data_IF_364022665434
#
_entry.id   IF_364022665434
#
_cell.length_a   1.000
_cell.length_b   1.000
_cell.length_c   1.000
_cell.angle_alpha   90.00
_cell.angle_beta   90.00
_cell.angle_gamma   90.00
#
_symmetry.space_group_name_H-M   'P 1'
#
loop_
_entity.id
_entity.type
_entity.pdbx_description
1 polymer ?
#
# COMPACT_ATOMS: atom_id res chain seq x y z
N UNK A 1 6.59 -29.35 32.72
CA UNK A 1 6.91 -30.10 31.76
C UNK A 1 7.00 -29.48 30.60
N UNK A 2 7.75 -28.45 30.08
CA UNK A 2 7.46 -27.46 29.05
C UNK A 2 8.28 -28.01 27.47
N UNK A 3 7.13 -28.24 26.75
CA UNK A 3 7.50 -28.91 25.06
C UNK A 3 8.37 -27.80 24.49
N UNK A 4 9.67 -27.76 24.03
CA UNK A 4 10.65 -26.58 23.33
C UNK A 4 10.04 -26.21 22.48
N UNK A 5 9.49 -25.17 22.12
CA UNK A 5 9.35 -24.40 20.65
C UNK A 5 9.91 -25.43 19.38
N UNK A 6 8.95 -25.61 18.22
CA UNK A 6 9.48 -26.07 17.40
C UNK A 6 10.38 -25.20 16.48
N UNK A 7 11.59 -24.80 15.61
CA UNK A 7 12.26 -24.31 15.08
C UNK A 7 11.84 -24.04 13.61
N UNK A 8 11.57 -22.96 13.51
CA UNK A 8 10.63 -22.25 11.91
C UNK A 8 12.14 -23.25 11.16
N UNK A 9 11.41 -23.69 10.06
CA UNK A 9 12.38 -23.71 9.19
C UNK A 9 12.66 -22.41 8.41
N UNK A 10 14.10 -21.62 7.96
CA UNK A 10 14.79 -21.07 7.09
C UNK A 10 13.99 -20.60 6.05
N UNK A 11 13.15 -19.76 5.74
CA UNK A 11 12.49 -19.25 4.29
C UNK A 11 13.57 -18.59 3.80
N UNK A 12 13.87 -19.65 2.78
CA UNK A 12 14.99 -18.95 1.59
C UNK A 12 14.61 -18.49 -0.08
N UNK A 13 14.16 -17.41 -0.03
CA UNK A 13 14.22 -17.17 -1.13
C UNK A 13 14.95 -16.98 -2.18
N UNK A 14 16.53 -16.62 -1.54
CA UNK A 14 18.07 -16.66 -2.27
C UNK A 14 18.35 -17.89 -3.04
N UNK A 15 17.33 -18.56 -2.34
CA UNK A 15 18.48 -20.39 -2.76
C UNK A 15 17.69 -20.47 -4.24
N UNK A 16 16.72 -20.34 -4.23
CA UNK A 16 15.40 -20.46 -5.60
C UNK A 16 15.96 -20.04 -6.74
N UNK A 17 16.18 -18.68 -6.40
CA UNK A 17 16.56 -18.30 -7.49
C UNK A 17 17.90 -18.28 -8.15
N UNK A 18 18.89 -18.47 -6.76
CA UNK A 18 20.23 -18.83 -7.35
C UNK A 18 20.46 -20.21 -8.02
N UNK A 19 19.55 -21.31 -7.67
CA UNK A 19 19.47 -22.70 -8.59
C UNK A 19 18.66 -22.37 -9.76
N UNK A 20 17.76 -21.64 -10.10
CA UNK A 20 17.33 -21.27 -11.29
C UNK A 20 18.13 -20.34 -12.11
N UNK A 21 19.00 -19.59 -11.85
CA UNK A 21 19.59 -18.88 -12.65
C UNK A 21 20.82 -20.06 -12.91
N UNK A 22 21.51 -20.93 -12.03
CA UNK A 22 22.38 -21.95 -12.85
C UNK A 22 21.76 -22.79 -13.86
N UNK A 23 21.04 -23.04 -13.31
CA UNK A 23 20.75 -24.44 -14.50
C UNK A 23 20.31 -23.69 -15.46
N UNK A 24 19.34 -22.01 -16.13
CA UNK A 24 19.59 -21.93 -17.21
C UNK A 24 20.81 -21.54 -17.62
N UNK A 25 21.93 -20.85 -16.91
CA UNK A 25 22.92 -20.85 -17.07
C UNK A 25 23.73 -22.37 -17.69
N UNK A 26 23.32 -23.04 -17.31
CA UNK A 26 23.87 -24.25 -17.96
C UNK A 26 23.21 -24.97 -18.98
N UNK A 27 22.29 -24.65 -19.31
CA UNK A 27 21.59 -25.17 -20.23
C UNK A 27 22.18 -24.39 -21.85
N UNK A 28 22.45 -23.02 -21.34
CA UNK A 28 22.63 -22.17 -22.26
C UNK A 28 24.02 -22.33 -22.80
N UNK A 29 24.92 -22.80 -22.01
CA UNK A 29 26.26 -23.49 -21.97
C UNK A 29 26.27 -24.66 -22.90
N UNK A 30 25.66 -25.65 -22.22
CA UNK A 30 25.24 -26.63 -22.87
C UNK A 30 24.71 -26.47 -24.80
N UNK A 31 24.03 -25.74 -24.72
CA UNK A 31 23.82 -24.86 -26.17
C UNK A 31 24.76 -24.74 -26.91
N UNK A 32 25.14 -23.81 -26.38
CA UNK A 32 26.46 -23.10 -27.09
C UNK A 32 27.64 -23.90 -27.16
N UNK A 33 28.04 -24.94 -26.66
CA UNK A 33 28.62 -26.14 -27.10
C UNK A 33 28.70 -26.94 -28.13
N UNK A 34 27.31 -27.33 -28.26
CA UNK A 34 26.98 -27.89 -29.15
C UNK A 34 27.12 -27.10 -30.61
N UNK A 35 26.10 -26.09 -30.03
CA UNK A 35 26.57 -25.10 -31.26
C UNK A 35 27.63 -24.88 -32.11
N UNK A 36 28.85 -25.00 -31.36
CA UNK A 36 30.55 -24.49 -31.20
C UNK A 36 31.03 -25.42 -31.58
N UNK A 37 30.38 -27.11 -31.08
CA UNK A 37 31.09 -28.18 -32.17
C UNK A 37 30.37 -28.80 -33.35
N UNK A 38 29.40 -27.95 -33.54
CA UNK A 38 28.88 -28.41 -35.07
C UNK A 38 28.89 -27.14 -35.93
N UNK A 39 29.35 -26.18 -35.61
CA UNK A 39 29.87 -25.01 -36.81
C UNK A 39 31.75 -25.03 -36.99
N UNK A 40 32.39 -25.77 -35.53
CA UNK A 40 33.39 -25.92 -35.41
C UNK A 40 33.89 -27.55 -36.79
N UNK A 41 32.97 -28.15 -36.48
CA UNK A 41 33.22 -29.60 -37.43
C UNK A 41 33.45 -28.83 -38.90
N UNK A 42 32.79 -28.45 -39.70
CA UNK A 42 33.53 -27.63 -40.62
C UNK A 42 34.93 -27.39 -41.10
N UNK A 43 35.55 -26.68 -39.75
CA UNK A 43 36.61 -25.75 -40.08
C UNK A 43 37.72 -26.57 -39.90
N UNK A 44 37.43 -27.66 -38.98
CA UNK A 44 38.80 -29.01 -38.49
C UNK A 44 38.79 -30.18 -38.93
N UNK A 45 37.84 -30.38 -39.52
CA UNK A 45 37.95 -31.93 -40.08
C UNK A 45 37.48 -31.37 -41.74
N UNK A 46 38.41 -32.24 -42.58
CA UNK A 46 38.46 -32.16 -44.09
C UNK A 46 36.70 -32.86 -44.62
N UNK A 47 36.82 -32.23 -45.91
CA UNK A 47 35.00 -32.50 -46.34
C UNK A 47 34.99 -34.37 -46.62
N UNK A 48 35.61 -34.94 -46.69
CA UNK A 48 35.86 -36.53 -46.71
C UNK A 48 35.92 -37.03 -45.38
N UNK A 49 35.99 -36.55 -44.46
CA UNK A 49 36.56 -37.55 -43.49
C UNK A 49 34.85 -38.13 -42.71
N UNK A 50 35.54 -39.61 -42.31
CA UNK A 50 34.42 -40.42 -42.08
C UNK A 50 33.70 -40.36 -40.61
N UNK A 51 34.52 -38.99 -39.88
CA UNK A 51 34.25 -38.44 -38.63
C UNK A 51 33.23 -37.56 -38.53
N UNK A 52 32.92 -36.59 -39.90
CA UNK A 52 32.51 -35.42 -39.94
C UNK A 52 30.87 -35.25 -39.35
N UNK A 53 29.99 -36.53 -40.04
CA UNK A 53 28.69 -36.48 -40.15
C UNK A 53 28.43 -36.75 -38.51
N UNK A 54 29.25 -37.88 -38.13
CA UNK A 54 29.04 -38.42 -36.74
C UNK A 54 29.46 -37.27 -35.30
N UNK A 55 30.07 -36.43 -35.87
CA UNK A 55 30.63 -35.47 -34.81
C UNK A 55 29.35 -34.03 -34.89
N UNK A 56 28.70 -33.87 -36.03
CA UNK A 56 27.89 -32.97 -36.51
C UNK A 56 26.75 -33.39 -35.79
N UNK A 57 26.27 -34.44 -36.30
CA UNK A 57 24.90 -35.16 -35.30
C UNK A 57 25.16 -35.28 -33.78
N UNK A 58 26.32 -35.48 -33.13
CA UNK A 58 26.83 -35.35 -31.66
C UNK A 58 26.27 -34.25 -31.26
N UNK A 59 27.01 -32.88 -31.90
CA UNK A 59 26.84 -31.84 -31.63
C UNK A 59 25.25 -30.90 -31.35
N UNK A 60 24.78 -31.61 -32.64
CA UNK A 60 23.09 -31.39 -32.87
C UNK A 60 22.56 -31.80 -31.54
N UNK A 61 22.62 -32.99 -31.22
CA UNK A 61 21.85 -33.65 -30.16
C UNK A 61 22.43 -32.72 -28.93
N UNK A 62 23.61 -32.16 -28.33
CA UNK A 62 24.10 -31.29 -27.82
C UNK A 62 22.85 -30.24 -27.29
N UNK A 63 22.94 -29.60 -28.68
CA UNK A 63 22.46 -28.27 -28.94
C UNK A 63 20.86 -28.66 -28.43
N UNK A 64 20.08 -29.51 -29.01
CA UNK A 64 19.02 -29.90 -29.19
C UNK A 64 18.55 -29.85 -27.47
N UNK A 65 19.20 -30.42 -27.01
CA UNK A 65 19.27 -31.05 -24.78
C UNK A 65 19.69 -29.73 -24.28
N UNK A 66 19.87 -29.08 -24.85
CA UNK A 66 20.23 -27.58 -24.23
C UNK A 66 18.77 -26.41 -24.45
N UNK A 67 18.20 -26.36 -25.60
CA UNK A 67 16.73 -25.89 -26.03
C UNK A 67 15.98 -26.46 -25.21
N UNK A 68 15.83 -28.38 -25.30
CA UNK A 68 14.25 -28.13 -24.46
C UNK A 68 14.68 -27.96 -22.96
N UNK A 69 15.78 -27.72 -22.47
CA UNK A 69 16.27 -27.62 -21.30
C UNK A 69 15.95 -26.31 -20.54
N UNK A 70 16.11 -25.51 -22.01
CA UNK A 70 16.41 -24.12 -21.49
C UNK A 70 14.54 -23.87 -21.38
N UNK A 71 14.13 -24.51 -22.64
CA UNK A 71 12.19 -24.27 -22.62
C UNK A 71 11.56 -24.72 -21.34
N UNK A 72 11.71 -26.02 -20.83
CA UNK A 72 11.47 -26.76 -19.66
C UNK A 72 11.39 -25.47 -18.31
N UNK A 73 12.77 -25.28 -18.32
CA UNK A 73 12.75 -23.62 -17.44
C UNK A 73 11.95 -22.67 -17.27
N UNK A 74 11.79 -21.81 -18.12
CA UNK A 74 11.71 -20.75 -18.75
C UNK A 74 9.66 -20.85 -19.01
N UNK A 75 9.57 -21.80 -19.08
CA UNK A 75 8.08 -22.22 -19.47
C UNK A 75 6.82 -22.78 -18.64
N UNK A 76 7.65 -24.33 -18.84
CA UNK A 76 7.18 -25.62 -18.37
C UNK A 76 7.28 -25.66 -17.15
N UNK A 77 8.53 -25.43 -16.12
CA UNK A 77 8.06 -24.78 -15.16
C UNK A 77 7.02 -23.84 -14.03
N UNK A 78 7.31 -22.89 -14.47
CA UNK A 78 6.66 -21.60 -14.26
C UNK A 78 4.83 -22.15 -14.58
N UNK A 79 4.21 -22.43 -15.53
CA UNK A 79 3.18 -22.74 -15.68
C UNK A 79 2.71 -23.83 -14.21
N UNK A 80 3.78 -25.27 -14.73
CA UNK A 80 3.02 -26.41 -13.49
C UNK A 80 3.34 -25.85 -12.02
N UNK A 81 4.44 -25.01 -11.67
CA UNK A 81 4.68 -24.56 -10.16
C UNK A 81 3.39 -23.76 -9.76
N UNK A 82 2.75 -22.49 -10.99
CA UNK A 82 1.57 -22.01 -10.64
C UNK A 82 0.54 -22.59 -9.99
N UNK A 83 0.05 -23.95 -10.91
CA UNK A 83 -0.92 -25.08 -11.07
C UNK A 83 -0.83 -25.82 -9.90
N UNK A 84 0.58 -25.91 -9.49
CA UNK A 84 0.50 -26.76 -7.96
C UNK A 84 0.74 -26.13 -7.11
N UNK A 85 0.95 -24.57 -7.24
CA UNK A 85 1.01 -23.68 -6.18
C UNK A 85 -0.80 -23.40 -6.00
N UNK A 86 -1.80 -23.34 -6.71
CA UNK A 86 -2.78 -23.63 -6.89
C UNK A 86 -3.61 -24.26 -5.61
N UNK A 87 -3.61 -26.02 -6.50
CA UNK A 87 -3.52 -27.06 -5.64
C UNK A 87 -2.89 -27.56 -4.83
N UNK A 88 -1.53 -27.13 -4.51
CA UNK A 88 -1.06 -26.97 -2.84
C UNK A 88 -1.84 -25.91 -1.72
N UNK A 89 -2.22 -24.64 -2.09
CA UNK A 89 -2.78 -24.00 -1.48
C UNK A 89 -4.39 -24.55 -1.01
N UNK A 90 -4.88 -25.13 -2.00
CA UNK A 90 -6.26 -26.03 -1.96
C UNK A 90 -6.22 -27.16 -0.66
N UNK A 91 -5.36 -28.04 -1.04
CA UNK A 91 -4.69 -28.91 0.29
C UNK A 91 -4.24 -28.56 1.11
N UNK A 92 -3.67 -27.42 1.30
CA UNK A 92 -3.17 -26.73 3.05
C UNK A 92 -3.68 -26.38 3.34
N UNK A 93 -4.98 -25.54 2.87
CA UNK A 93 -5.75 -24.82 3.66
C UNK A 93 -7.24 -24.78 2.69
N UNK A 94 -8.05 -25.75 2.84
CA UNK A 94 -8.99 -26.48 1.94
C UNK A 94 -10.14 -25.70 2.59
N UNK A 95 -10.36 -25.11 3.83
CA UNK A 95 -11.49 -24.44 4.29
C UNK A 95 -11.63 -23.22 3.80
N UNK A 96 -10.08 -22.40 3.76
CA UNK A 96 -9.88 -20.95 3.24
C UNK A 96 -10.67 -20.98 2.12
N UNK A 97 -10.22 -21.98 0.95
CA UNK A 97 -10.42 -22.39 -0.16
C UNK A 97 -11.85 -21.96 -0.40
N UNK A 98 -12.75 -23.00 -0.08
CA UNK A 98 -13.78 -23.31 0.16
C UNK A 98 -14.64 -22.44 0.43
N UNK A 99 -14.21 -21.47 1.68
CA UNK A 99 -15.05 -20.20 2.16
C UNK A 99 -14.48 -18.96 1.14
N UNK A 100 -13.60 -18.92 0.04
CA UNK A 100 -13.23 -17.71 -0.98
C UNK A 100 -12.35 -17.07 -0.41
N UNK A 101 -11.63 -17.73 0.51
CA UNK A 101 -10.64 -16.31 1.06
C UNK A 101 -9.50 -16.91 0.10
N UNK A 102 -8.90 -15.71 -0.46
CA UNK A 102 -7.82 -15.52 -1.11
C UNK A 102 -6.50 -15.66 -0.38
N UNK A 103 -6.87 -14.44 0.47
CA UNK A 103 -5.82 -14.47 1.44
C UNK A 103 -6.29 -13.52 2.84
N UNK A 104 -5.39 -13.83 3.75
CA UNK A 104 -5.42 -13.21 5.37
C UNK A 104 -4.32 -12.50 5.44
N UNK A 105 -4.32 -11.28 5.53
CA UNK A 105 -3.37 -10.10 6.04
C UNK A 105 -3.34 -9.72 7.51
N UNK A 106 -2.16 -9.39 8.44
CA UNK A 106 -2.27 -9.17 9.76
C UNK A 106 -2.52 -7.68 9.72
N UNK A 107 -2.59 -6.90 8.83
CA UNK A 107 -2.96 -5.18 8.66
C UNK A 107 -3.15 -4.78 7.45
N UNK A 108 -3.33 -3.67 7.30
CA UNK A 108 -3.39 -2.76 5.97
C UNK A 108 -2.05 -2.94 4.75
N UNK A 109 -1.21 -2.89 5.36
CA UNK A 109 0.60 -2.52 5.21
C UNK A 109 0.83 -3.97 4.61
N UNK A 110 0.43 -5.01 5.22
CA UNK A 110 1.00 -6.20 4.48
C UNK A 110 -0.28 -6.08 2.90
N UNK A 111 -1.19 -6.09 3.12
CA UNK A 111 -2.41 -6.17 1.87
C UNK A 111 -1.90 -5.29 0.95
N UNK A 112 -1.06 -4.08 1.20
CA UNK A 112 -0.92 -2.75 -0.01
C UNK A 112 0.64 -3.54 -0.26
N UNK A 113 1.33 -4.31 0.27
CA UNK A 113 2.43 -5.01 -0.35
C UNK A 113 2.03 -5.59 -1.21
N UNK A 114 1.02 -6.38 -0.73
CA UNK A 114 0.93 -8.12 -1.49
C UNK A 114 -0.05 -7.61 -3.07
N UNK A 115 -0.71 -6.39 -3.01
CA UNK A 115 -1.61 -5.94 -3.73
C UNK A 115 -1.71 -4.64 -3.62
N UNK A 116 -0.80 -4.00 -4.50
CA UNK A 116 -1.28 -2.69 -4.82
C UNK A 116 -2.56 -1.89 -4.85
N UNK A 117 -3.13 -0.75 -4.13
CA UNK A 117 -4.46 -0.40 -3.95
C UNK A 117 -5.03 0.05 -5.33
N UNK A 118 -3.75 0.92 -6.08
CA UNK A 118 -4.15 1.23 -6.90
C UNK A 118 -4.21 0.42 -8.28
N UNK A 119 -3.90 -0.93 -8.19
CA UNK A 119 -4.09 -1.81 -9.11
C UNK A 119 -5.16 -2.84 -8.75
N UNK A 120 -6.16 -2.77 -7.86
CA UNK A 120 -6.96 -2.82 -7.31
C UNK A 120 -8.49 -1.65 -7.72
N UNK A 121 -8.16 -1.41 -8.08
CA UNK A 121 -8.92 0.11 -8.58
C UNK A 121 -8.89 0.77 -10.19
N UNK A 122 -7.40 0.25 -10.74
CA UNK A 122 -6.93 0.20 -12.40
C UNK A 122 -7.59 -0.75 -12.86
N UNK A 123 -8.71 -1.72 -12.88
CA UNK A 123 -9.23 -2.37 -13.28
C UNK A 123 -10.99 -2.27 -13.40
N UNK A 124 -11.55 -1.78 -11.86
CA UNK A 124 -12.84 -1.61 -12.45
C UNK A 124 -13.30 -1.19 -13.20
N UNK A 125 -14.39 -1.73 -13.88
CA UNK A 125 -15.68 -1.84 -14.41
C UNK A 125 -16.57 -0.93 -14.92
N UNK A 126 -17.30 -1.61 -13.09
CA UNK A 126 -18.79 -1.09 -13.08
C UNK A 126 -18.88 -0.14 -11.80
N UNK A 127 -18.43 -1.01 -10.95
CA UNK A 127 -18.75 0.05 -9.41
C UNK A 127 -17.89 -0.35 -8.60
N UNK A 128 -17.40 0.52 -7.54
CA UNK A 128 -16.53 0.38 -6.63
C UNK A 128 -17.38 0.78 -4.98
N UNK A 129 -17.25 0.28 -4.20
CA UNK A 129 -18.65 0.11 -2.65
C UNK A 129 -17.46 -0.09 -1.25
N UNK A 130 -17.07 1.33 -1.02
CA UNK A 130 -16.22 1.40 0.24
C UNK A 130 -17.13 1.63 1.28
N UNK A 131 -17.11 1.19 2.25
CA UNK A 131 -18.03 1.22 3.89
C UNK A 131 -17.20 1.02 4.86
N UNK A 132 -17.15 2.35 5.77
CA UNK A 132 -16.15 2.40 6.97
C UNK A 132 -16.47 3.19 7.92
N UNK A 133 -16.23 3.23 9.14
CA UNK A 133 -15.96 3.82 10.74
C UNK A 133 -15.89 5.38 9.86
N UNK A 134 -14.82 5.86 9.09
CA UNK A 134 -14.26 7.28 9.31
C UNK A 134 -14.04 7.44 7.54
N UNK A 135 -13.72 6.47 6.85
CA UNK A 135 -13.02 6.40 5.62
C UNK A 135 -11.96 7.78 5.01
N UNK A 136 -11.47 7.76 6.34
CA UNK A 136 -10.14 9.34 6.13
C UNK A 136 -9.15 9.08 4.90
N UNK A 137 -8.53 7.54 5.40
CA UNK A 137 -7.69 7.30 4.20
C UNK A 137 -8.04 7.52 3.05
N UNK A 138 -9.60 7.18 2.99
CA UNK A 138 -10.01 7.36 1.36
C UNK A 138 -10.53 8.14 0.97
N UNK A 139 -10.56 9.25 1.64
CA UNK A 139 -11.09 10.67 1.65
C UNK A 139 -9.74 11.87 1.31
N UNK A 140 -8.35 11.34 1.60
CA UNK A 140 -7.09 12.06 1.79
C UNK A 140 -6.50 11.08 0.99
N UNK A 141 -6.08 10.02 0.66
CA UNK A 141 -5.55 9.20 0.08
C UNK A 141 -5.79 8.50 -1.51
N UNK A 142 -6.90 8.61 -1.66
CA UNK A 142 -7.39 8.21 -2.71
C UNK A 142 -8.31 9.18 -3.71
N UNK A 143 -8.58 9.90 -2.94
CA UNK A 143 -9.01 11.39 -4.02
C UNK A 143 -9.51 11.55 -5.10
N UNK A 144 -7.95 11.51 -5.86
CA UNK A 144 -7.81 11.99 -7.07
C UNK A 144 -8.49 10.56 -8.51
N UNK A 145 -8.07 9.33 -7.66
CA UNK A 145 -8.27 8.17 -7.93
C UNK A 145 -9.81 7.75 -7.87
N UNK A 146 -10.96 8.63 -6.68
CA UNK A 146 -12.12 8.54 -7.00
C UNK A 146 -12.46 9.38 -8.14
N UNK A 147 -12.02 10.57 -8.38
CA UNK A 147 -12.53 11.65 -9.19
C UNK A 147 -12.45 10.69 -10.36
N UNK A 148 -11.00 10.36 -10.84
CA UNK A 148 -10.63 9.76 -11.88
C UNK A 148 -11.56 8.74 -12.68
N UNK A 149 -12.04 7.46 -11.75
CA UNK A 149 -13.25 6.66 -11.53
C UNK A 149 -14.59 6.89 -12.16
N UNK A 150 -15.14 8.36 -11.43
CA UNK A 150 -16.35 9.03 -11.76
C UNK A 150 -16.20 9.56 -13.10
N UNK A 151 -15.34 9.93 -13.32
CA UNK A 151 -15.55 10.42 -14.72
C UNK A 151 -15.30 9.68 -15.91
N UNK A 152 -14.72 7.85 -15.42
CA UNK A 152 -14.34 7.52 -16.27
C UNK A 152 -15.87 6.01 -16.36
N UNK A 153 -16.87 7.36 -16.09
CA UNK A 153 -18.19 6.39 -15.98
C UNK A 153 -18.52 5.35 -14.69
N UNK A 154 -18.00 5.06 -13.74
CA UNK A 154 -17.28 4.01 -12.84
C UNK A 154 -18.35 5.02 -11.07
N UNK A 155 -19.27 3.99 -10.57
CA UNK A 155 -20.65 4.08 -9.65
C UNK A 155 -19.17 4.19 -8.66
N UNK A 156 -19.57 5.05 -7.96
CA UNK A 156 -18.74 4.57 -6.48
C UNK A 156 -19.86 5.21 -5.36
N UNK A 157 -19.91 4.18 -4.44
CA UNK A 157 -20.59 4.53 -3.06
C UNK A 157 -19.75 4.32 -2.01
N UNK A 158 -20.06 5.35 -1.67
CA UNK A 158 -19.07 5.51 0.46
C UNK A 158 -20.05 5.39 1.55
N UNK A 159 -19.41 4.63 2.27
CA UNK A 159 -20.64 4.76 3.42
C UNK A 159 -19.99 5.06 4.46
N UNK A 160 -20.15 5.96 5.53
CA UNK A 160 -19.24 6.76 6.48
C UNK A 160 -20.29 6.52 7.70
N UNK A 161 -19.64 6.15 8.80
CA UNK A 161 -20.53 6.36 10.00
C UNK A 161 -20.92 7.76 10.42
N UNK A 162 -22.48 8.07 10.59
CA UNK A 162 -23.05 9.32 11.14
C UNK A 162 -22.48 9.95 12.19
N UNK A 163 -21.91 10.89 12.27
CA UNK A 163 -21.23 11.80 13.08
C UNK A 163 -22.26 12.01 14.66
N UNK A 164 -23.06 12.26 14.26
CA UNK A 164 -24.43 12.17 15.67
C UNK A 164 -25.24 11.09 15.89
N UNK A 165 -24.11 9.58 15.73
CA UNK A 165 -24.86 8.27 16.12
C UNK A 165 -24.15 8.28 17.46
N UNK A 166 -24.92 7.81 18.61
CA UNK A 166 -24.48 7.22 19.88
C UNK A 166 -23.18 6.49 20.01
N UNK A 167 -23.10 6.01 18.25
CA UNK A 167 -22.08 4.79 18.15
C UNK A 167 -20.92 5.29 18.38
N UNK A 168 -20.90 7.07 17.65
CA UNK A 168 -19.60 7.30 17.88
C UNK A 168 -19.16 8.21 18.98
N UNK A 169 -20.19 8.46 19.78
CA UNK A 169 -19.96 8.69 20.81
C UNK A 169 -19.18 7.67 22.16
N UNK A 170 -19.94 6.91 22.05
CA UNK A 170 -19.13 5.31 22.84
C UNK A 170 -17.76 5.05 22.16
N UNK A 171 -17.20 4.79 20.81
CA UNK A 171 -16.01 5.18 20.46
C UNK A 171 -15.22 6.22 20.77
N UNK A 172 -15.83 6.94 20.95
CA UNK A 172 -14.86 8.27 21.16
C UNK A 172 -14.61 8.04 22.98
N UNK A 173 -15.69 7.97 23.61
CA UNK A 173 -15.58 7.27 25.02
C UNK A 173 -14.55 6.40 25.45
N UNK A 174 -14.71 5.35 24.13
CA UNK A 174 -13.54 4.61 24.79
C UNK A 174 -12.37 4.67 24.34
N UNK A 175 -11.56 5.86 23.42
CA UNK A 175 -10.49 6.17 22.98
C UNK A 175 -9.88 7.40 23.64
N UNK A 176 -10.68 7.56 25.21
CA UNK A 176 -10.04 8.61 26.03
C UNK A 176 -10.64 9.91 25.55
N UNK A 177 -11.93 9.91 25.18
CA UNK A 177 -12.27 11.36 24.74
C UNK A 177 -12.16 12.07 23.80
N UNK A 178 -11.23 11.91 23.37
CA UNK A 178 -10.75 12.50 22.56
C UNK A 178 -11.60 12.65 21.18
N UNK A 179 -11.68 14.05 20.53
CA UNK A 179 -12.53 14.33 19.33
C UNK A 179 -12.40 13.83 18.38
N UNK A 180 -10.94 13.69 18.45
CA UNK A 180 -10.13 12.83 17.02
C UNK A 180 -11.36 11.80 15.74
N UNK A 181 -11.62 10.81 16.50
CA UNK A 181 -12.46 10.11 15.69
C UNK A 181 -13.86 10.71 15.10
N UNK A 182 -14.28 11.42 15.80
CA UNK A 182 -15.87 12.43 15.06
C UNK A 182 -15.17 13.53 14.36
N UNK A 183 -13.97 14.00 14.97
CA UNK A 183 -13.26 14.88 13.66
C UNK A 183 -13.09 14.27 12.57
N UNK A 184 -11.96 13.04 11.98
CA UNK A 184 -11.64 12.17 11.24
C UNK A 184 -13.26 12.09 10.06
N UNK A 185 -14.30 11.80 11.01
CA UNK A 185 -15.40 11.39 10.42
C UNK A 185 -15.73 12.60 9.55
N UNK A 186 -15.79 13.88 10.26
CA UNK A 186 -16.62 15.18 9.50
C UNK A 186 -15.54 15.78 8.86
N UNK A 187 -14.21 15.59 8.97
CA UNK A 187 -13.40 15.85 8.09
C UNK A 187 -13.71 14.89 6.25
N UNK A 188 -13.72 14.02 6.71
CA UNK A 188 -13.93 13.06 5.66
C UNK A 188 -15.42 13.01 4.99
N UNK A 189 -16.69 13.44 5.31
CA UNK A 189 -17.46 14.10 4.82
C UNK A 189 -17.31 15.42 4.10
N UNK A 190 -17.03 16.44 4.90
CA UNK A 190 -16.95 17.74 4.22
C UNK A 190 -15.63 17.52 3.17
N UNK A 191 -14.63 16.49 2.76
CA UNK A 191 -13.92 16.38 1.67
C UNK A 191 -14.47 15.81 0.42
N UNK A 192 -15.47 14.34 0.81
CA UNK A 192 -16.43 13.93 -0.10
C UNK A 192 -17.13 15.10 -0.71
N UNK A 193 -18.10 16.01 -0.17
CA UNK A 193 -19.19 16.84 -0.77
C UNK A 193 -17.97 17.54 -1.47
N UNK A 194 -17.13 18.27 -1.16
CA UNK A 194 -15.87 19.35 -2.09
C UNK A 194 -16.01 18.72 -3.08
N UNK A 195 -15.72 16.96 -3.50
CA UNK A 195 -15.26 16.32 -4.21
C UNK A 195 -16.76 16.05 -5.55
N UNK A 196 -17.99 15.59 -4.65
CA UNK A 196 -19.51 15.70 -5.22
C UNK A 196 -19.50 17.18 -5.87
N UNK A 197 -19.22 18.26 -5.04
CA UNK A 197 -18.94 19.52 -6.21
C UNK A 197 -17.94 20.01 -7.31
N UNK A 198 -17.05 19.82 -7.29
CA UNK A 198 -16.20 19.42 -7.76
C UNK A 198 -16.23 18.76 -9.15
N UNK A 199 -17.01 17.16 -8.81
CA UNK A 199 -17.56 16.79 -9.90
C UNK A 199 -18.89 17.18 -11.05
N UNK A 200 -19.75 17.59 -9.52
CA UNK A 200 -21.02 18.71 -10.50
C UNK A 200 -20.66 19.46 -11.27
N UNK A 201 -19.74 20.37 -10.77
CA UNK A 201 -19.15 21.32 -12.02
C UNK A 201 -18.53 20.91 -13.20
N UNK A 202 -17.94 19.83 -13.67
CA UNK A 202 -17.75 19.23 -14.52
C UNK A 202 -18.85 18.40 -15.68
N UNK A 203 -18.87 18.96 -16.12
CA UNK A 203 -20.10 18.46 -17.31
C UNK A 203 -19.46 17.57 -18.38
N UNK A 204 -19.36 16.34 -18.34
CA UNK A 204 -18.58 15.03 -18.55
C UNK A 204 -19.87 14.33 -19.13
N UNK A 205 -19.87 13.98 -20.41
CA UNK A 205 -20.99 12.77 -21.20
C UNK A 205 -20.11 11.37 -20.64
N UNK A 206 -21.01 10.61 -20.20
CA UNK A 206 -20.83 9.21 -19.45
C UNK A 206 -20.46 9.41 -18.29
N UNK A 207 -20.08 10.19 -17.46
CA UNK A 207 -19.45 10.43 -15.89
C UNK A 207 -20.70 9.43 -15.25
N UNK A 208 -19.58 8.77 -14.42
CA UNK A 208 -20.68 7.83 -13.04
C UNK A 208 -21.26 8.72 -12.44
N UNK A 209 -21.31 7.99 -10.86
CA UNK A 209 -22.35 8.99 -10.27
C UNK A 209 -21.32 8.59 -8.89
N UNK A 210 -21.17 9.32 -7.99
CA UNK A 210 -20.44 9.43 -6.25
C UNK A 210 -22.13 9.85 -5.40
N UNK A 211 -22.14 8.84 -4.64
CA UNK A 211 -23.15 8.70 -3.59
C UNK A 211 -22.68 7.92 -2.61
N UNK A 212 -22.79 9.48 -1.49
CA UNK A 212 -22.17 9.28 -0.32
C UNK A 212 -23.37 9.24 0.90
N UNK A 213 -23.05 8.48 2.01
CA UNK A 213 -24.23 7.75 2.75
C UNK A 213 -23.74 7.61 4.18
N UNK A 214 -24.37 7.89 5.15
CA UNK A 214 -23.91 8.21 6.81
C UNK A 214 -24.99 6.53 7.58
N UNK A 215 -24.14 5.69 8.01
CA UNK A 215 -25.10 4.99 8.98
C UNK A 215 -24.70 4.86 10.31
N UNK A 216 -25.82 4.51 11.32
CA UNK A 216 -25.56 4.77 12.62
C UNK A 216 -25.18 3.35 13.63
N UNK A 217 -25.13 2.46 13.08
CA UNK A 217 -24.85 0.91 13.54
C UNK A 217 -23.06 0.81 14.04
N UNK A 218 -22.99 -0.37 14.73
CA UNK A 218 -21.80 -0.70 14.93
C UNK A 218 -21.09 -1.41 13.91
N UNK A 219 -20.44 -1.18 12.67
CA UNK A 219 -19.64 -2.56 11.87
C UNK A 219 -18.91 -3.20 12.58
N UNK A 220 -19.66 -4.64 11.79
CA UNK A 220 -18.87 -5.51 12.21
C UNK A 220 -17.16 -5.87 11.58
N UNK A 221 -16.79 -5.18 9.88
CA UNK A 221 -15.64 -4.76 9.38
C UNK A 221 -15.63 -3.52 8.67
N UNK A 222 -14.74 -3.12 8.39
CA UNK A 222 -15.16 -2.22 7.09
C UNK A 222 -14.57 -3.10 5.81
N UNK A 223 -14.99 -2.76 4.71
CA UNK A 223 -14.98 -3.08 3.51
C UNK A 223 -14.41 -2.61 1.85
N UNK A 224 -13.82 -3.02 1.49
CA UNK A 224 -14.10 -2.10 -0.29
C UNK A 224 -13.93 -3.58 -0.72
N UNK A 225 -15.43 -3.47 -1.91
CA UNK A 225 -15.97 -4.21 -2.80
C UNK A 225 -15.35 -3.67 -4.70
N UNK A 226 -15.03 -4.50 -5.05
CA UNK A 226 -15.17 -3.56 -6.21
C UNK A 226 -15.57 -4.52 -7.25
N UNK A 227 -16.54 -4.46 -8.21
CA UNK A 227 -17.30 -5.27 -9.27
C UNK A 227 -18.00 -5.95 -8.51
N UNK A 228 -18.55 -6.20 -7.43
CA UNK A 228 -19.30 -7.36 -6.58
C UNK A 228 -20.52 -8.20 -7.47
N UNK A 229 -20.88 -7.57 -8.02
CA UNK A 229 -21.85 -8.24 -8.71
C UNK A 229 -21.83 -8.97 -9.93
N UNK A 230 -20.14 -8.84 -10.48
CA UNK A 230 -19.58 -9.52 -11.40
C UNK A 230 -19.03 -11.10 -11.10
N UNK A 231 -18.87 -11.84 -11.94
CA UNK A 231 -18.16 -12.99 -11.22
C UNK A 231 -16.94 -13.21 -10.78
N UNK A 232 -15.93 -12.33 -11.43
CA UNK A 232 -14.75 -11.27 -10.89
C UNK A 232 -14.56 -10.53 -9.67
N UNK A 233 -15.77 -10.06 -9.13
CA UNK A 233 -15.58 -9.14 -7.95
C UNK A 233 -15.22 -9.74 -6.92
N UNK A 234 -14.09 -8.51 -6.21
CA UNK A 234 -13.26 -8.62 -5.03
C UNK A 234 -14.10 -7.84 -4.02
N UNK A 235 -13.72 -8.57 -2.62
CA UNK A 235 -14.29 -7.65 -1.43
C UNK A 235 -13.16 -8.25 -0.39
N UNK A 236 -12.49 -6.91 -0.36
CA UNK A 236 -11.68 -6.63 1.10
C UNK A 236 -12.24 -6.03 2.00
N UNK A 237 -12.04 -7.02 3.49
CA UNK A 237 -12.79 -7.20 4.50
C UNK A 237 -11.91 -6.73 5.50
N UNK A 238 -12.03 -5.29 6.29
CA UNK A 238 -11.23 -5.51 7.51
C UNK A 238 -12.01 -5.61 8.87
N UNK A 239 -11.41 -6.44 9.63
CA UNK A 239 -12.12 -6.69 11.23
C UNK A 239 -11.75 -5.37 12.06
N UNK A 240 -12.71 -5.47 13.02
CA UNK A 240 -12.06 -4.23 13.92
C UNK A 240 -11.75 -2.77 13.91
N UNK A 241 -12.78 -2.07 12.77
CA UNK A 241 -12.67 -0.77 12.11
C UNK A 241 -12.64 0.34 13.33
N UNK A 242 -13.33 -0.25 14.32
CA UNK A 242 -13.28 0.70 15.92
C UNK A 242 -12.35 0.72 16.67
N UNK A 243 -11.49 -0.31 16.59
CA UNK A 243 -10.82 -0.93 17.69
C UNK A 243 -9.55 -0.16 17.95
N UNK A 244 -9.71 1.11 17.51
CA UNK A 244 -8.53 2.49 18.23
C UNK A 244 -7.00 1.65 17.31
N UNK A 245 -5.65 2.85 18.12
CA UNK A 245 -4.80 2.53 16.92
C UNK A 245 -3.63 1.64 17.37
N UNK A 246 -3.66 1.18 18.74
CA UNK A 246 -3.16 -0.24 19.34
C UNK A 246 -3.29 -1.05 19.06
N UNK A 247 -4.28 -1.98 18.27
CA UNK A 247 -4.44 -3.29 17.65
C UNK A 247 -4.40 -3.57 16.43
N UNK A 248 -3.71 -4.34 15.97
CA UNK A 248 -3.71 -5.05 14.23
C UNK A 248 -5.06 -4.68 13.71
N UNK A 249 -5.37 -5.04 13.00
CA UNK A 249 -6.55 -4.94 11.80
C UNK A 249 -6.24 -5.72 10.77
N UNK A 250 -6.85 -7.22 11.27
CA UNK A 250 -6.32 -8.42 10.00
C UNK A 250 -7.54 -7.96 9.05
N UNK A 251 -6.97 -8.38 7.86
CA UNK A 251 -7.62 -7.59 6.38
C UNK A 251 -7.75 -9.24 5.68
N UNK A 252 -9.14 -9.23 4.85
CA UNK A 252 -9.26 -10.69 4.24
C UNK A 252 -9.82 -10.17 3.16
N UNK A 253 -9.49 -11.06 1.91
CA UNK A 253 -9.26 -10.46 0.32
C UNK A 253 -10.33 -12.19 0.16
N UNK A 254 -11.55 -11.45 -0.51
CA UNK A 254 -12.63 -12.74 -0.72
C UNK A 254 -12.90 -12.88 -2.51
N UNK A 255 -12.97 -13.01 -2.57
CA UNK A 255 -13.63 -14.04 -4.31
C UNK A 255 -14.74 -14.61 -4.49
N UNK A 256 -15.37 -14.52 -4.96
CA UNK A 256 -16.70 -15.02 -5.33
C UNK A 256 -16.60 -16.35 -5.63
N UNK A 257 -17.06 -17.24 -4.79
CA UNK A 257 -17.58 -18.85 -4.55
C UNK A 257 -18.80 -19.49 -3.75
N UNK A 258 -19.37 -20.40 -4.53
CA UNK A 258 -20.93 -20.67 -4.32
C UNK A 258 -20.84 -21.10 -2.30
N UNK A 259 -22.08 -20.47 -2.38
CA UNK A 259 -22.12 -20.88 -0.72
C UNK A 259 -21.07 -20.35 0.41
N UNK A 260 -19.96 -19.55 -0.57
CA UNK A 260 -18.71 -19.05 0.87
C UNK A 260 -19.19 -17.63 1.16
N UNK A 261 -17.80 -17.00 1.88
CA UNK A 261 -17.93 -16.04 2.85
C UNK A 261 -18.16 -14.66 1.89
N UNK A 262 -18.08 -14.73 0.70
CA UNK A 262 -18.03 -13.29 -0.60
C UNK A 262 -19.54 -12.92 -0.08
N UNK A 263 -20.54 -13.94 -0.47
CA UNK A 263 -21.95 -13.60 -0.52
C UNK A 263 -22.40 -13.41 0.72
N UNK A 264 -22.08 -13.60 1.72
CA UNK A 264 -22.02 -13.46 3.49
C UNK A 264 -22.08 -11.78 3.34
N UNK A 265 -20.66 -11.25 2.96
CA UNK A 265 -19.86 -9.92 3.10
C UNK A 265 -20.94 -9.31 2.01
N UNK A 266 -20.83 -9.59 1.05
CA UNK A 266 -22.18 -8.27 0.07
C UNK A 266 -23.11 -8.43 0.44
N UNK A 267 -23.80 -9.09 0.84
CA UNK A 267 -24.98 -9.38 2.08
C UNK A 267 -25.11 -8.37 2.56
N UNK A 268 -24.19 -7.93 4.30
CA UNK A 268 -23.72 -7.26 4.70
C UNK A 268 -23.75 -6.21 4.46
N UNK A 269 -22.83 -5.57 3.52
CA UNK A 269 -22.14 -4.18 2.66
C UNK A 269 -23.69 -3.95 2.28
N UNK A 270 -24.89 -4.59 1.56
CA UNK A 270 -25.96 -4.16 0.80
C UNK A 270 -26.76 -3.70 2.20
N UNK A 271 -27.05 -4.45 3.19
CA UNK A 271 -27.54 -4.14 4.41
C UNK A 271 -27.39 -3.01 4.96
N UNK A 272 -26.07 -2.92 5.11
CA UNK A 272 -25.62 -1.47 5.86
C UNK A 272 -26.11 -0.50 4.72
N UNK A 273 -26.49 -0.65 3.41
CA UNK A 273 -26.55 0.42 2.77
C UNK A 273 -28.16 1.03 2.43
N UNK A 274 -28.96 -0.62 2.50
CA UNK A 274 -30.21 -0.25 2.94
C UNK A 274 -30.93 0.76 3.78
N UNK A 275 -30.06 0.21 5.10
CA UNK A 275 -30.16 1.10 6.46
C UNK A 275 -29.71 2.71 6.56
N UNK A 276 -28.44 2.74 5.25
CA UNK A 276 -28.43 4.01 4.91
C UNK A 276 -28.97 5.12 5.05
N UNK A 277 -28.61 6.27 5.20
CA UNK A 277 -29.07 7.44 5.05
C UNK A 277 -28.08 8.47 3.39
N UNK A 278 -28.52 9.20 2.76
CA UNK A 278 -27.73 9.69 1.66
C UNK A 278 -27.64 11.37 2.84
N UNK A 279 -26.54 11.32 2.42
CA UNK A 279 -26.01 12.80 2.96
C UNK A 279 -26.35 13.90 2.63
N UNK A 280 -27.38 14.06 3.21
CA UNK A 280 -28.41 15.75 2.66
C UNK A 280 -27.30 16.81 3.02
N UNK A 281 -27.16 17.54 1.51
CA UNK A 281 -26.09 18.83 1.82
C UNK A 281 -26.50 19.83 2.57
N UNK A 282 -26.78 19.96 3.70
CA UNK A 282 -27.40 21.05 4.68
C UNK A 282 -26.50 20.80 6.07
N UNK A 283 -25.20 20.07 5.94
CA UNK A 283 -24.25 20.65 6.87
C UNK A 283 -24.47 21.96 6.88
N UNK A 284 -25.05 22.56 8.14
CA UNK A 284 -25.71 24.18 8.07
C UNK A 284 -24.23 24.13 9.24
N UNK A 285 -23.20 24.47 8.45
CA UNK A 285 -22.04 25.21 9.01
C UNK A 285 -21.94 26.57 8.55
N UNK A 286 -22.88 26.72 9.88
CA UNK A 286 -23.00 28.07 9.40
C UNK A 286 -21.83 29.65 9.33
N UNK A 287 -22.41 29.79 8.05
CA UNK A 287 -21.62 31.58 7.66
C UNK A 287 -20.38 31.08 7.47
N UNK A 288 -19.17 30.72 7.60
CA UNK A 288 -18.07 30.58 7.83
C UNK A 288 -17.71 30.70 6.20
N UNK A 289 -16.40 31.67 5.73
CA UNK A 289 -15.90 31.50 4.67
C UNK A 289 -15.93 30.19 3.97
N UNK A 290 -16.16 29.63 3.05
CA UNK A 290 -15.71 28.88 2.34
C UNK A 290 -14.64 28.16 2.38
N UNK A 291 -13.99 27.45 3.49
CA UNK A 291 -12.65 27.08 4.02
C UNK A 291 -12.13 25.66 3.02
N UNK A 292 -10.80 25.69 2.76
CA UNK A 292 -10.50 24.65 1.55
C UNK A 292 -8.94 24.01 2.67
N UNK A 293 -10.17 22.90 2.41
CA UNK A 293 -8.91 21.46 3.55
C UNK A 293 -8.34 20.86 2.33
N UNK A 294 -7.05 20.27 2.91
CA UNK A 294 -6.28 19.60 2.54
C UNK A 294 -5.14 18.42 3.30
N UNK A 295 -5.14 17.27 2.41
CA UNK A 295 -4.24 16.49 3.64
C UNK A 295 -2.91 15.82 3.02
N UNK A 296 -1.71 15.93 3.44
CA UNK A 296 -1.06 15.04 2.95
C UNK A 296 -0.24 14.44 3.84
N UNK A 297 -0.15 12.99 3.55
CA UNK A 297 0.22 11.63 3.81
C UNK A 297 1.53 11.17 3.60
N UNK A 298 2.62 10.56 3.97
CA UNK A 298 3.25 9.66 3.78
C UNK A 298 2.96 8.47 2.86
N UNK A 299 3.33 8.30 1.95
CA UNK A 299 3.32 7.51 1.20
C UNK A 299 3.91 7.38 -0.29
N UNK A 300 3.21 6.85 -1.70
CA UNK A 300 4.01 7.26 -2.83
C UNK A 300 4.26 8.75 -3.10
N UNK A 301 3.72 10.10 -2.20
CA UNK A 301 4.04 11.39 -2.43
C UNK A 301 5.40 11.98 -1.98
N UNK A 302 5.95 10.95 -1.42
CA UNK A 302 6.79 11.08 -0.40
C UNK A 302 8.17 10.41 -1.23
N UNK A 303 9.53 11.63 -1.18
CA UNK A 303 10.32 11.50 -1.80
C UNK A 303 11.56 11.46 -0.90
N UNK A 304 12.67 10.52 -1.05
CA UNK A 304 13.94 10.50 -0.58
C UNK A 304 14.75 10.71 -1.62
N UNK A 305 15.99 11.72 -0.99
CA UNK A 305 17.56 11.71 -1.51
C UNK A 305 18.49 10.67 -1.70
N UNK A 306 18.98 10.29 -2.55
CA UNK A 306 19.74 9.09 -3.12
C UNK A 306 21.42 10.35 -3.20
N UNK A 307 21.57 10.30 -2.23
CA UNK A 307 23.32 10.80 -2.28
C UNK A 307 23.96 9.69 -3.45
N UNK A 308 23.90 9.29 -3.91
CA UNK A 308 25.12 8.51 -4.92
C UNK A 308 24.39 8.49 -6.25
N UNK A 309 23.01 9.33 -7.07
CA UNK A 309 22.38 9.18 -7.91
C UNK A 309 22.44 11.54 -7.55
N UNK A 310 22.65 11.75 -6.64
CA UNK A 310 21.98 13.15 -6.14
C UNK A 310 20.80 13.76 -6.71
N UNK A 311 20.17 12.47 -6.40
CA UNK A 311 18.61 12.89 -6.91
C UNK A 311 17.56 12.82 -5.50
N UNK A 312 16.62 13.09 -6.01
CA UNK A 312 15.14 12.82 -5.27
C UNK A 312 14.33 11.48 -6.30
N UNK A 313 14.17 10.71 -5.37
CA UNK A 313 13.40 9.76 -5.53
C UNK A 313 12.07 9.33 -5.17
N UNK A 314 10.78 8.65 -5.11
CA UNK A 314 10.09 8.19 -4.64
C UNK A 314 10.61 7.09 -3.24
N UNK A 315 9.77 7.54 -2.35
CA UNK A 315 10.78 6.68 -1.35
C UNK A 315 9.60 5.50 -1.25
N UNK A 316 10.24 4.36 -0.42
CA UNK A 316 10.03 2.84 -0.86
C UNK A 316 8.90 2.69 0.56
N UNK A 317 7.90 2.02 0.55
CA UNK A 317 7.11 1.40 1.70
C UNK A 317 8.22 0.46 2.16
N UNK A 318 7.85 0.47 3.81
CA UNK A 318 8.51 -0.23 4.52
C UNK A 318 7.67 -1.06 5.39
N UNK A 319 8.55 -2.31 5.53
CA UNK A 319 7.91 -3.19 6.25
C UNK A 319 7.60 -2.55 8.17
N UNK A 320 6.40 -2.51 8.71
CA UNK A 320 6.27 -2.29 9.88
C UNK A 320 6.90 -3.12 10.77
N UNK A 321 8.09 -2.47 11.86
CA UNK A 321 8.63 -3.24 12.75
C UNK A 321 7.75 -3.49 13.86
N UNK A 322 7.16 -4.62 14.40
CA UNK A 322 6.00 -4.81 15.53
C UNK A 322 5.76 -3.99 16.67
N UNK A 323 6.99 -3.71 16.78
CA UNK A 323 6.46 -1.79 18.05
C UNK A 323 6.14 -1.12 17.45
N UNK A 324 6.01 -0.72 15.92
CA UNK A 324 5.65 0.99 15.27
C UNK A 324 4.19 0.76 15.28
N UNK A 325 3.82 2.37 15.78
CA UNK A 325 2.68 2.73 15.09
C UNK A 325 2.41 3.00 14.53
N UNK A 326 1.09 2.90 13.80
CA UNK A 326 0.79 3.80 12.46
C UNK A 326 0.18 5.65 13.28
N UNK A 327 -0.48 6.37 11.89
CA UNK A 327 -0.92 7.52 11.56
C UNK A 327 -1.83 7.00 10.40
N UNK A 328 -3.14 7.16 10.99
CA UNK A 328 -4.26 6.82 10.18
C UNK A 328 -4.64 7.91 9.17
N UNK A 329 -4.22 7.15 7.89
CA UNK A 329 -4.50 7.81 6.22
C UNK A 329 -2.90 8.03 5.70
N UNK A 330 -2.12 7.75 6.61
CA UNK A 330 -0.32 7.76 6.40
C UNK A 330 0.29 6.21 6.42
N UNK A 331 1.08 6.15 5.46
CA UNK A 331 2.06 4.69 5.16
C UNK A 331 3.32 4.84 5.69
N UNK A 332 4.01 4.35 6.39
CA UNK A 332 5.67 4.25 6.67
C UNK A 332 6.34 4.11 5.71
N UNK A 333 6.87 5.08 5.59
CA UNK A 333 8.21 5.27 4.03
C UNK A 333 9.51 4.93 4.74
N UNK A 334 10.50 4.33 3.68
CA UNK A 334 12.18 4.68 4.07
C UNK A 334 12.76 4.59 2.63
N UNK A 335 13.96 4.76 2.70
CA UNK A 335 14.79 5.15 1.63
C UNK A 335 14.76 3.54 0.85
N UNK A 336 14.91 2.23 1.48
CA UNK A 336 14.03 0.93 0.98
C UNK A 336 13.47 0.57 1.74
N UNK A 337 13.09 -0.91 0.97
CA UNK A 337 12.18 -2.22 1.68
C UNK A 337 13.03 -2.57 3.18
N UNK A 338 14.47 -2.96 2.74
CA UNK A 338 14.88 -3.13 3.83
C UNK A 338 16.26 -2.71 4.12
N UNK A 339 16.76 -1.92 5.13
CA UNK A 339 18.24 -1.65 5.64
C UNK A 339 19.03 -3.18 5.76
N UNK A 340 20.41 -2.80 5.12
CA UNK A 340 21.43 -3.79 4.91
C UNK A 340 21.75 -4.06 6.69
N UNK A 341 22.72 -5.39 6.62
CA UNK A 341 23.31 -5.40 8.18
C UNK A 341 23.68 -4.18 8.36
N UNK A 342 25.09 -3.80 7.33
CA UNK A 342 26.02 -2.40 7.37
C UNK A 342 25.47 -1.57 8.00
N UNK A 343 23.92 -0.88 7.31
CA UNK A 343 23.60 -0.11 7.89
C UNK A 343 22.96 -0.10 9.21
N UNK A 344 22.62 -1.46 9.47
CA UNK A 344 22.35 -1.31 10.66
C UNK A 344 23.22 -1.40 11.98
N UNK A 345 24.12 -1.75 11.70
CA UNK A 345 25.49 -1.38 12.52
C UNK A 345 25.79 -0.18 12.64
N UNK A 346 25.85 0.82 11.40
CA UNK A 346 26.74 1.73 11.14
C UNK A 346 25.83 2.95 11.02
N UNK A 347 24.08 2.46 11.21
CA UNK A 347 23.66 3.84 11.32
C UNK A 347 22.83 4.33 10.23
N UNK A 348 22.87 5.57 10.06
CA UNK A 348 22.57 6.31 8.95
C UNK A 348 21.38 8.07 8.59
N UNK A 349 21.65 8.68 7.68
CA UNK A 349 20.97 10.15 7.76
C UNK A 349 20.37 9.80 6.29
N UNK A 350 19.02 9.98 6.14
CA UNK A 350 18.13 10.12 4.92
C UNK A 350 16.94 11.49 5.49
N UNK A 351 17.58 12.05 4.11
CA UNK A 351 16.79 13.28 3.69
C UNK A 351 15.36 12.59 2.83
N UNK A 352 13.93 12.66 3.24
CA UNK A 352 12.77 12.95 3.17
C UNK A 352 12.35 14.12 2.39
N UNK A 353 11.33 14.43 2.20
CA UNK A 353 10.38 15.51 1.74
C UNK A 353 8.88 15.35 0.91
N UNK A 354 8.49 16.25 1.17
CA UNK A 354 6.96 16.51 0.44
C UNK A 354 6.63 18.08 -0.11
N UNK A 355 5.98 18.07 -1.40
CA UNK A 355 6.26 19.95 -1.76
C UNK A 355 4.52 19.71 -1.97
N UNK A 356 4.06 20.88 -1.57
CA UNK A 356 2.63 21.22 -1.62
C UNK A 356 2.45 22.91 -2.04
N UNK A 357 1.70 23.14 -2.99
CA UNK A 357 1.11 24.64 -3.08
C UNK A 357 0.19 25.62 -2.40
N UNK A 358 0.28 26.37 -1.85
CA UNK A 358 -0.22 27.50 -0.57
C UNK A 358 -1.14 28.66 -2.23
N UNK A 359 -2.23 28.84 -2.37
CA UNK A 359 -2.64 30.10 -3.05
C UNK A 359 -1.81 31.29 -2.81
N UNK A 360 -1.71 32.08 -3.74
CA UNK A 360 -1.34 33.69 -3.24
C UNK A 360 -2.19 34.35 -2.72
N UNK A 361 -2.06 34.83 -1.40
CA UNK A 361 -2.99 35.87 -0.32
C UNK A 361 -3.17 34.54 0.64
N UNK A 362 -2.79 33.45 0.53
CA UNK A 362 -3.65 32.47 1.73
C UNK A 362 -2.51 32.01 2.84
N UNK A 363 -1.69 32.16 2.88
CA UNK A 363 -0.43 32.18 3.82
C UNK A 363 -0.70 32.57 5.06
N UNK A 364 -1.08 33.91 5.03
CA UNK A 364 -1.42 35.01 6.63
C UNK A 364 -2.25 34.38 6.69
N UNK A 365 -3.26 33.76 6.30
CA UNK A 365 -5.07 33.65 6.42
C UNK A 365 -5.20 31.49 6.83
N UNK A 366 -3.69 30.32 7.03
CA UNK A 366 -4.48 29.31 7.17
C UNK A 366 -4.94 29.17 8.86
N UNK A 367 -6.18 28.65 8.58
CA UNK A 367 -6.91 28.47 9.47
C UNK A 367 -5.87 27.58 10.82
N UNK A 368 -5.50 26.00 10.00
CA UNK A 368 -5.08 25.12 10.51
C UNK A 368 -3.47 24.53 9.54
N UNK A 369 -3.10 24.06 10.61
CA UNK A 369 -1.69 23.55 9.58
C UNK A 369 -1.14 22.45 10.58
N UNK A 370 -1.61 21.57 10.65
CA UNK A 370 -1.24 20.38 11.83
C UNK A 370 -0.50 19.10 11.13
N UNK A 371 0.91 19.05 11.35
CA UNK A 371 1.74 18.10 10.77
C UNK A 371 1.79 17.21 12.07
N UNK A 372 1.03 15.76 12.33
CA UNK A 372 1.38 14.70 12.84
C UNK A 372 3.08 13.94 12.13
N UNK A 373 4.14 13.63 12.80
CA UNK A 373 4.88 12.44 12.84
C UNK A 373 5.35 11.41 13.65
N UNK A 374 6.00 10.67 12.97
CA UNK A 374 7.10 9.59 14.02
C UNK A 374 8.17 9.13 12.71
N UNK A 375 9.27 9.17 13.67
CA UNK A 375 10.20 8.26 12.79
C UNK A 375 11.00 7.44 13.90
N UNK A 376 12.04 6.61 13.04
CA UNK A 376 12.38 5.21 13.75
C UNK A 376 14.13 5.63 13.25
N UNK A 377 14.95 6.31 14.14
CA UNK A 377 14.74 6.64 15.41
C UNK A 377 14.16 8.20 15.76
N UNK A 378 15.02 8.49 15.22
CA UNK A 378 14.71 10.31 15.41
C UNK A 378 14.76 11.00 14.03
N UNK A 379 14.23 12.19 14.06
CA UNK A 379 13.52 12.93 12.43
C UNK A 379 14.41 14.76 13.05
N UNK A 380 14.64 15.60 12.39
CA UNK A 380 15.10 16.77 12.43
C UNK A 380 13.88 17.21 11.29
N UNK A 381 12.64 18.40 11.29
CA UNK A 381 12.25 18.71 10.48
C UNK A 381 12.61 20.29 9.96
N UNK A 382 12.74 20.60 8.41
CA UNK A 382 12.35 21.76 8.00
C UNK A 382 11.85 22.05 7.12
N UNK A 383 11.44 23.39 7.43
CA UNK A 383 10.03 23.90 6.33
C UNK A 383 10.70 25.18 5.93
N UNK A 384 10.67 25.11 4.25
CA UNK A 384 10.96 26.14 3.34
C UNK A 384 12.74 26.50 3.61
N UNK A 385 13.28 25.27 3.95
CA UNK A 385 14.93 25.96 4.20
C UNK A 385 14.96 26.15 5.76
N UNK A 386 13.97 26.22 6.34
CA UNK A 386 14.50 26.49 7.73
C UNK A 386 14.05 25.69 8.66
N UNK A 387 15.03 24.87 9.36
CA UNK A 387 14.76 23.96 10.32
C UNK A 387 14.59 24.55 11.56
N UNK A 388 13.53 23.60 12.41
CA UNK A 388 13.14 22.96 13.66
C UNK A 388 13.98 23.16 14.86
N UNK A 389 13.96 23.55 15.90
CA UNK A 389 14.95 23.22 16.94
C UNK A 389 14.67 22.15 17.50
N UNK A 390 13.51 21.95 17.62
CA UNK A 390 13.24 20.00 17.37
C UNK A 390 13.79 18.60 17.09
N UNK A 391 14.06 17.85 18.16
CA UNK A 391 14.07 16.41 17.45
C UNK A 391 12.47 15.54 17.50
N UNK A 392 12.13 15.16 16.57
CA UNK A 392 10.70 14.15 16.94
C UNK A 392 11.53 12.79 16.34
N UNK A 393 10.73 11.87 17.32
CA UNK A 393 11.17 10.44 17.15
C UNK A 393 9.60 9.38 17.22
N UNK A 394 10.27 8.34 18.41
CA UNK A 394 9.03 7.67 19.36
C UNK A 394 8.08 6.83 17.83
N UNK A 395 8.68 5.99 17.48
CA UNK A 395 7.90 4.82 16.17
C UNK A 395 7.00 4.04 16.98
N UNK A 396 7.09 3.89 18.72
CA UNK A 396 6.22 3.05 19.17
C UNK A 396 5.46 3.91 20.02
N UNK A 397 5.86 5.09 20.50
CA UNK A 397 4.95 5.98 21.23
C UNK A 397 3.62 5.74 20.75
N UNK A 398 2.62 6.03 22.43
CA UNK A 398 1.22 5.91 22.16
C UNK A 398 0.74 6.94 21.10
N UNK A 399 1.01 8.41 20.82
CA UNK A 399 0.56 9.54 19.90
C UNK A 399 1.41 10.05 19.58
N UNK A 400 1.91 9.96 17.90
CA UNK A 400 2.28 11.11 17.69
C UNK A 400 2.55 12.39 17.74
N UNK A 401 3.98 12.83 17.85
CA UNK A 401 4.67 14.62 17.93
C UNK A 401 3.23 15.28 16.54
N UNK A 402 2.74 16.59 17.36
CA UNK A 402 2.00 17.54 16.59
C UNK A 402 3.06 18.95 16.44
N UNK A 403 2.86 18.97 15.15
CA UNK A 403 3.76 20.43 15.24
C UNK A 403 2.17 21.70 14.72
N UNK A 404 2.47 22.50 14.93
CA UNK A 404 1.59 23.33 13.90
C UNK A 404 2.83 24.23 13.26
N UNK A 405 2.30 24.29 11.89
CA UNK A 405 3.02 24.82 10.74
C UNK A 405 2.99 26.13 10.06
N UNK A 406 1.98 26.62 10.84
CA UNK A 406 1.29 27.94 10.21
C UNK A 406 2.36 28.90 9.93
N UNK A 407 2.91 29.39 11.41
CA UNK A 407 3.29 30.50 11.25
C UNK A 407 4.94 30.30 9.75
N UNK A 408 5.13 28.57 9.59
CA UNK A 408 6.52 28.62 8.68
C UNK A 408 6.08 28.26 7.31
N UNK A 409 4.47 28.26 7.09
CA UNK A 409 4.36 28.15 5.53
C UNK A 409 4.26 29.43 4.57
N UNK A 410 4.91 29.70 3.21
CA UNK A 410 4.50 31.07 2.39
C UNK A 410 3.40 30.74 1.39
N UNK A 411 3.32 32.14 0.34
CA UNK A 411 2.95 32.10 -0.45
C UNK A 411 3.53 30.95 -1.82
N UNK A 412 2.96 30.21 -2.32
CA UNK A 412 3.40 29.38 -3.31
C UNK A 412 3.81 28.15 -3.18
N UNK A 413 4.98 27.47 -3.63
CA UNK A 413 5.36 26.22 -3.13
C UNK A 413 6.02 26.35 -1.96
N UNK A 414 5.71 25.40 -1.24
CA UNK A 414 6.03 24.71 0.47
C UNK A 414 6.96 23.31 -0.32
N UNK A 415 8.02 23.75 0.74
CA UNK A 415 8.63 22.37 1.26
C UNK A 415 8.82 21.67 2.54
N UNK A 416 8.29 20.38 3.05
CA UNK A 416 9.19 20.44 4.11
C UNK A 416 9.59 19.15 4.20
N UNK A 417 11.13 19.26 4.59
CA UNK A 417 12.01 18.63 4.49
C UNK A 417 12.15 17.48 5.87
N UNK A 418 12.18 16.21 5.54
CA UNK A 418 12.61 15.72 7.19
C UNK A 418 14.13 14.60 6.91
N UNK A 419 14.92 15.03 7.93
CA UNK A 419 16.30 14.00 7.87
C UNK A 419 15.86 13.64 8.78
N UNK A 420 15.78 12.16 8.64
CA UNK A 420 15.76 10.87 9.32
C UNK A 420 17.51 10.47 9.99
N UNK A 421 17.29 9.90 11.28
CA UNK A 421 18.47 9.67 11.98
C UNK A 421 17.97 7.99 12.24
N UNK A 422 18.90 6.97 11.70
CA UNK A 422 18.95 5.95 12.41
C UNK A 422 20.22 5.85 13.16
N UNK A 423 19.82 5.39 14.26
CA UNK A 423 21.47 5.58 15.48
C UNK A 423 21.76 4.52 14.97
N UNK A 424 23.01 4.46 15.07
CA UNK A 424 24.16 2.72 15.24
C UNK A 424 23.64 1.96 15.87
N UNK A 425 23.26 0.55 15.46
CA UNK A 425 23.42 -0.65 16.42
C UNK A 425 24.54 -1.26 16.18
N UNK A 426 25.92 -1.19 16.44
CA UNK A 426 27.17 -2.16 16.36
C UNK A 426 26.70 -3.75 16.53
N UNK A 427 25.78 -4.14 17.58
CA UNK A 427 25.61 -5.24 17.94
C UNK A 427 24.41 -6.55 17.16
N UNK A 428 23.71 -5.72 16.16
CA UNK A 428 22.88 -5.94 14.93
C UNK A 428 23.49 -6.83 14.63
N UNK A 429 22.60 -8.56 14.40
CA UNK A 429 23.11 -9.72 13.45
C UNK A 429 22.58 -9.78 12.37
N UNK A 430 20.86 -8.97 12.70
CA UNK A 430 19.98 -9.18 11.14
C UNK A 430 19.61 -7.50 11.00
N UNK A 431 19.47 -7.33 9.83
CA UNK A 431 18.93 -6.11 9.25
C UNK A 431 17.69 -5.45 10.26
N UNK A 432 16.51 -6.53 10.33
CA UNK A 432 16.08 -6.32 11.03
C UNK A 432 15.75 -5.73 13.17
N UNK A 433 16.83 -5.66 13.24
CA UNK A 433 17.39 -5.29 14.27
C UNK A 433 17.44 -4.15 14.51
N UNK A 434 17.53 -3.06 13.39
CA UNK A 434 17.91 -1.48 13.19
C UNK A 434 16.99 -1.29 12.42
N UNK A 435 15.43 -0.78 12.10
CA UNK A 435 14.67 -0.50 10.89
C UNK A 435 15.03 1.20 10.95
N UNK A 436 14.42 1.44 9.68
CA UNK A 436 14.47 2.70 9.28
C UNK A 436 12.74 3.39 8.79
N UNK A 437 12.52 4.22 9.45
CA UNK A 437 10.88 4.79 9.06
C UNK A 437 10.55 6.19 9.23
N UNK A 438 9.50 6.95 8.69
CA UNK A 438 9.42 7.80 8.27
C UNK A 438 7.51 7.68 8.02
N UNK A 439 6.99 8.31 9.15
CA UNK A 439 5.21 8.28 8.64
C UNK A 439 4.55 9.90 9.43
N UNK A 440 4.08 10.19 8.73
CA UNK A 440 3.87 11.66 8.95
C UNK A 440 2.11 11.78 8.05
N UNK A 441 1.32 12.74 8.59
CA UNK A 441 0.14 13.30 7.76
C UNK A 441 0.25 14.85 8.30
N UNK A 442 -0.10 16.01 7.63
CA UNK A 442 -0.61 17.28 7.34
C UNK A 442 -1.97 17.78 7.44
N UNK A 443 -2.27 18.11 7.94
CA UNK A 443 -3.70 18.36 7.96
C UNK A 443 -3.95 20.23 7.20
N UNK A 444 -4.07 20.45 6.44
CA UNK A 444 -3.86 22.28 6.15
C UNK A 444 -5.06 22.20 5.83
N UNK A 445 -5.54 23.67 6.37
CA UNK A 445 -6.88 24.41 6.08
C UNK A 445 -6.75 25.96 6.27
N UNK A 446 -7.40 26.75 4.79
CA UNK A 446 -7.47 28.06 4.81
C UNK A 446 -8.98 28.40 3.70
N UNK A 447 -9.28 29.59 3.95
CA UNK A 447 -10.19 30.23 3.27
C UNK A 447 -10.07 30.33 2.01
N UNK A 448 -11.13 30.01 1.60
CA UNK A 448 -11.43 29.40 -0.32
C UNK A 448 -10.99 30.62 -0.72
#
# INVERSE_FOLDING_TARGET
MTQPVGVQPKKGPALRTWIRDRVVFLALIIFGVGMAGYISADLLLEKESIWLHPVKEFSLLISMIGVVSLGYELFLRELTFNEYKEALQEIVNPDAVRLGIRGIYKNRSELAHAHNFEDLFRHVKKEIFIGGSSLLSISTGSRDLIREKVLAGIRVRLLVMDPDSEVVEIITRQIGGKATFLNEIKTSLLLFQKLEEELDEIKAPGKGTLEVHTYKTIPSHSFISVDAHDPGGIIIADIGPYLGKSHQRPSMMLVRKRGALFDQYENLANAMWEESHPVITQLTIGTTKKTKASVFASGIGTEVFDNQASEWIPAVLCQLNSKWRGIKGAQWVAFRDKVTLEEAKTGGRYRFRFNFNLPNGKATEVNRADLFVRADDTCHISINGKSLPQEFGGADFADPFLLHLGPHLKEGENSIEFEVINYARPNAQVPEDNPLGLIYRMHLEYPG
#
